data_IF_580358525219
#
_entry.id   IF_580358525219
#
_cell.length_a   1.000
_cell.length_b   1.000
_cell.length_c   1.000
_cell.angle_alpha   90.00
_cell.angle_beta   90.00
_cell.angle_gamma   90.00
#
_symmetry.space_group_name_H-M   'P 1'
#
loop_
_entity.id
_entity.type
_entity.pdbx_description
1 polymer ?
#
# COMPACT_ATOMS: atom_id res chain seq x y z
N UNK A 1 1.12 27.77 5.07
CA UNK A 1 1.98 26.59 4.82
C UNK A 1 1.83 25.48 4.12
N UNK A 2 0.75 24.82 4.55
CA UNK A 2 0.49 23.51 3.87
C UNK A 2 0.18 23.32 1.94
N UNK A 3 -1.09 24.69 2.26
CA UNK A 3 -1.20 24.56 0.17
C UNK A 3 -0.17 24.88 -0.48
N UNK A 4 0.85 25.27 0.08
CA UNK A 4 2.44 25.76 -1.16
C UNK A 4 2.92 24.92 -0.72
N UNK A 5 3.57 23.80 0.41
CA UNK A 5 4.17 22.37 0.10
C UNK A 5 3.32 21.67 -0.76
N UNK A 6 2.22 21.27 -0.47
CA UNK A 6 1.48 20.23 -1.84
C UNK A 6 1.46 20.81 -3.33
N UNK A 7 1.32 21.98 -3.71
CA UNK A 7 1.67 22.87 -4.65
C UNK A 7 3.00 22.55 -5.34
N UNK A 8 3.92 22.89 -4.56
CA UNK A 8 5.42 22.37 -4.92
C UNK A 8 5.36 20.83 -5.14
N UNK A 9 5.23 19.81 -4.38
CA UNK A 9 5.45 18.59 -4.45
C UNK A 9 4.62 18.10 -5.69
N UNK A 10 3.45 18.65 -5.62
CA UNK A 10 2.93 18.11 -7.28
C UNK A 10 3.81 18.93 -8.68
N UNK A 11 4.07 19.86 -8.41
CA UNK A 11 4.60 20.34 -8.86
C UNK A 11 6.35 19.02 -9.73
N UNK A 12 7.02 18.96 -8.77
CA UNK A 12 7.96 18.41 -8.09
C UNK A 12 7.95 16.72 -8.88
N UNK A 13 7.23 15.81 -8.53
CA UNK A 13 6.33 14.54 -8.77
C UNK A 13 5.71 14.24 -10.48
N UNK A 14 5.85 15.63 -10.87
CA UNK A 14 5.00 15.58 -12.53
C UNK A 14 4.09 14.89 -12.66
N UNK A 15 2.58 14.35 -11.70
CA UNK A 15 2.26 13.18 -12.44
C UNK A 15 2.42 11.28 -12.02
N UNK A 16 3.82 11.51 -11.38
CA UNK A 16 4.29 10.41 -11.05
C UNK A 16 3.24 9.77 -9.88
N UNK A 17 2.94 8.34 -10.59
CA UNK A 17 2.05 7.55 -9.71
C UNK A 17 2.95 7.41 -8.05
N UNK A 18 1.76 7.00 -7.40
CA UNK A 18 2.78 6.82 -5.87
C UNK A 18 1.57 5.76 -5.55
N UNK A 19 2.93 3.87 -5.01
CA UNK A 19 2.64 2.95 -4.58
C UNK A 19 2.54 2.84 -3.12
N UNK A 20 1.47 2.86 -2.57
CA UNK A 20 1.70 2.78 -1.06
C UNK A 20 2.06 0.85 -0.48
N UNK A 21 3.09 1.04 -0.23
CA UNK A 21 3.30 -0.86 0.25
C UNK A 21 3.46 -0.59 1.70
N UNK A 22 3.67 -1.60 2.29
CA UNK A 22 3.41 -2.09 3.89
C UNK A 22 2.74 -3.72 3.79
N UNK A 23 2.58 -3.87 5.40
CA UNK A 23 1.88 -5.09 6.35
C UNK A 23 0.45 -4.82 5.83
N UNK A 24 -0.26 -5.96 5.91
CA UNK A 24 -1.66 -5.95 6.33
C UNK A 24 -2.05 -5.07 7.40
N UNK A 25 -3.25 -4.49 7.44
CA UNK A 25 -3.96 -3.45 8.83
C UNK A 25 -2.71 -2.01 8.82
N UNK A 26 -1.89 -1.56 7.77
CA UNK A 26 -1.02 -0.62 8.23
C UNK A 26 -1.51 0.77 7.45
N UNK A 27 -2.86 0.89 7.15
CA UNK A 27 -3.67 1.67 6.83
C UNK A 27 -3.82 1.94 5.10
N UNK A 28 -3.20 1.67 4.12
CA UNK A 28 -2.81 2.12 3.26
C UNK A 28 -3.92 2.55 2.67
N UNK A 29 -4.94 1.31 2.84
CA UNK A 29 -6.59 1.62 1.69
C UNK A 29 -7.25 2.97 2.44
N UNK A 30 -7.30 3.40 4.10
CA UNK A 30 -7.37 4.83 4.33
C UNK A 30 -6.64 6.03 4.14
N UNK A 31 -5.50 5.47 4.01
CA UNK A 31 -4.46 6.84 3.75
C UNK A 31 -4.65 7.06 2.58
N UNK A 32 -4.93 6.23 1.24
CA UNK A 32 -4.70 6.41 -0.57
C UNK A 32 -5.42 7.61 -0.72
N UNK A 33 -6.87 7.26 -0.17
CA UNK A 33 -7.99 8.27 -0.90
C UNK A 33 -7.80 9.56 0.37
N UNK A 34 -7.50 9.75 1.24
CA UNK A 34 -7.15 11.69 1.38
C UNK A 34 -5.97 12.06 0.55
N UNK A 35 -4.61 10.74 0.92
CA UNK A 35 -3.32 11.46 0.04
C UNK A 35 -4.15 11.80 -1.57
N UNK A 36 -5.18 11.27 -2.15
CA UNK A 36 -5.64 11.44 -3.63
C UNK A 36 -6.34 12.71 -3.43
N UNK A 37 -7.02 12.83 -2.22
CA UNK A 37 -7.91 14.09 -2.78
C UNK A 37 -6.88 15.41 -2.17
N UNK A 38 -5.97 15.66 -1.28
CA UNK A 38 -4.84 16.21 -1.36
C UNK A 38 -3.89 16.70 -2.57
N UNK A 39 -3.24 15.14 -3.26
CA UNK A 39 -2.25 15.86 -4.70
C UNK A 39 -3.24 15.87 -5.60
N UNK A 40 -4.70 15.97 -5.48
CA UNK A 40 -5.58 15.57 -6.94
C UNK A 40 -5.50 14.70 -8.11
N UNK A 41 -5.31 13.47 -7.34
CA UNK A 41 -4.96 12.36 -8.10
C UNK A 41 -6.05 11.59 -7.91
N UNK A 42 -6.03 10.75 -9.06
CA UNK A 42 -6.95 9.31 -8.78
C UNK A 42 -6.41 8.23 -7.65
N UNK A 43 -6.85 7.35 -7.25
CA UNK A 43 -6.90 6.75 -6.56
C UNK A 43 -7.68 4.92 -6.75
N UNK A 44 -7.01 4.24 -6.61
CA UNK A 44 -6.79 2.87 -6.66
C UNK A 44 -6.54 1.87 -5.20
N UNK A 45 -7.84 0.87 -5.15
CA UNK A 45 -7.18 -0.22 -4.33
C UNK A 45 -6.98 -1.33 -5.03
N UNK A 46 -5.70 -2.23 -5.05
CA UNK A 46 -5.42 -3.01 -6.03
C UNK A 46 -6.38 -4.36 -5.87
N UNK A 47 -6.65 -4.67 -4.59
CA UNK A 47 -7.25 -5.49 -3.52
C UNK A 47 -8.79 -5.59 -4.61
N UNK A 48 -9.52 -4.48 -3.71
CA UNK A 48 -10.64 -4.02 -4.52
C UNK A 48 -10.84 -4.61 -5.89
N UNK A 49 -9.77 -4.28 -6.61
CA UNK A 49 -9.78 -3.90 -8.48
C UNK A 49 -9.98 -5.46 -9.04
N UNK A 50 -8.78 -5.80 -7.86
CA UNK A 50 -8.73 -7.77 -8.24
C UNK A 50 -9.96 -8.50 -7.91
N UNK A 51 -10.81 -8.21 -6.73
CA UNK A 51 -12.29 -8.53 -6.55
C UNK A 51 -13.21 -7.84 -7.61
N UNK A 52 -12.83 -6.85 -7.94
CA UNK A 52 -14.30 -6.37 -9.12
C UNK A 52 -14.01 -7.25 -10.49
N UNK A 53 -12.36 -7.42 -10.60
CA UNK A 53 -12.42 -7.97 -11.90
C UNK A 53 -12.98 -9.51 -11.97
N UNK A 54 -12.06 -10.38 -10.71
CA UNK A 54 -12.44 -11.68 -10.77
C UNK A 54 -14.08 -12.12 -10.33
N UNK A 55 -14.41 -11.08 -9.69
CA UNK A 55 -16.31 -11.10 -9.48
C UNK A 55 -16.23 -12.13 -8.44
N UNK A 56 -14.91 -12.32 -7.63
CA UNK A 56 -14.89 -13.09 -6.38
C UNK A 56 -13.78 -12.36 -5.76
N UNK A 57 -14.70 -12.92 -4.13
CA UNK A 57 -13.60 -12.69 -3.02
C UNK A 57 -12.16 -12.69 -2.90
N UNK A 58 -10.69 -11.70 -2.58
CA UNK A 58 -9.50 -12.40 -2.11
C UNK A 58 -9.60 -13.84 -1.63
N UNK A 59 -10.36 -14.00 -1.11
CA UNK A 59 -10.70 -15.48 -0.17
C UNK A 59 -10.97 -16.47 -1.23
N UNK A 60 -11.89 -16.03 -1.69
CA UNK A 60 -13.06 -17.11 -2.72
C UNK A 60 -11.80 -17.33 -3.66
N UNK A 61 -10.64 -16.36 -4.39
CA UNK A 61 -9.62 -16.99 -5.13
C UNK A 61 -8.15 -17.11 -4.57
N UNK A 62 -8.36 -17.36 -2.99
CA UNK A 62 -7.41 -18.37 -2.75
C UNK A 62 -7.77 -19.87 -2.27
N UNK A 63 -8.97 -20.00 -1.94
CA UNK A 63 -9.93 -21.21 -1.97
C UNK A 63 -10.15 -22.22 -3.25
N UNK A 64 -10.26 -21.45 -3.83
CA UNK A 64 -11.07 -21.77 -4.99
C UNK A 64 -9.80 -21.85 -6.44
N UNK A 65 -9.13 -20.69 -6.10
CA UNK A 65 -8.10 -20.33 -7.51
C UNK A 65 -6.72 -20.69 -7.03
N UNK A 66 -6.31 -20.82 -6.00
CA UNK A 66 -5.10 -20.35 -5.36
C UNK A 66 -4.24 -19.70 -5.34
N UNK A 67 -3.13 -19.27 -4.30
CA UNK A 67 -2.38 -18.50 -4.23
C UNK A 67 -1.44 -17.94 -5.18
N UNK A 68 -1.54 -18.96 -6.35
CA UNK A 68 -0.51 -18.55 -7.37
C UNK A 68 -1.26 -17.67 -8.25
N UNK A 69 -2.58 -18.01 -8.78
CA UNK A 69 -3.61 -17.52 -9.36
C UNK A 69 -3.62 -16.15 -9.20
N UNK A 70 -4.20 -15.74 -7.29
CA UNK A 70 -4.13 -14.14 -6.92
C UNK A 70 -3.03 -13.55 -6.99
N UNK A 71 -1.73 -13.67 -7.13
CA UNK A 71 -0.27 -13.42 -7.46
C UNK A 71 -0.43 -12.93 -8.72
N UNK A 72 -0.19 -13.90 -10.20
CA UNK A 72 -0.93 -13.41 -11.07
C UNK A 72 -2.20 -12.74 -11.68
N UNK A 73 -2.96 -12.35 -11.20
CA UNK A 73 -4.35 -11.41 -10.89
C UNK A 73 -3.39 -10.09 -10.26
N UNK A 74 -2.89 -10.05 -8.96
CA UNK A 74 -2.37 -9.27 -8.49
C UNK A 74 -0.82 -7.63 -9.17
N UNK A 75 -0.26 -9.10 -9.75
CA UNK A 75 0.52 -8.65 -11.10
C UNK A 75 0.19 -7.90 -12.14
N UNK A 76 -0.90 -8.34 -12.90
CA UNK A 76 -1.93 -8.01 -14.35
C UNK A 76 -2.15 -6.55 -13.66
N UNK A 77 -3.29 -6.88 -12.67
CA UNK A 77 -3.35 -5.38 -12.40
C UNK A 77 -2.93 -4.09 -11.89
N UNK A 78 -1.42 -4.67 -11.11
CA UNK A 78 -0.61 -3.73 -10.79
C UNK A 78 -0.23 -2.88 -12.28
N UNK A 79 0.05 -3.95 -13.47
CA UNK A 79 0.89 -3.28 -14.54
C UNK A 79 0.32 -2.55 -15.29
N UNK A 80 -1.50 -2.66 -15.55
CA UNK A 80 -2.48 -1.74 -15.87
C UNK A 80 -2.37 -0.63 -15.19
N UNK A 81 -1.81 -0.04 -13.76
CA UNK A 81 -2.02 0.85 -13.08
C UNK A 81 -0.44 2.02 -13.94
N UNK A 82 -0.12 1.48 -15.12
CA UNK A 82 1.19 2.57 -15.34
C UNK A 82 0.35 3.15 -16.75
N UNK A 83 -0.31 2.95 -17.18
CA UNK A 83 -1.35 3.49 -17.91
C UNK A 83 -2.12 4.82 -17.60
N UNK A 84 -1.78 4.89 -16.22
CA UNK A 84 -3.25 6.07 -15.53
C UNK A 84 -1.66 6.95 -14.77
N UNK A 85 -1.74 8.21 -15.40
CA UNK A 85 -0.82 9.07 -14.60
C UNK A 85 -1.59 9.68 -13.58
N UNK A 86 -0.85 10.42 -12.14
CA UNK A 86 -1.18 10.87 -11.39
C UNK A 86 -1.73 9.90 -10.43
N UNK A 87 -1.96 9.00 -10.26
CA UNK A 87 -2.51 7.57 -9.37
C UNK A 87 -2.34 7.21 -8.43
N UNK A 88 -2.76 7.47 -7.18
CA UNK A 88 -2.18 6.85 -5.84
C UNK A 88 -2.32 5.74 -5.72
N UNK A 89 -1.96 4.01 -5.72
CA UNK A 89 -2.34 3.16 -5.52
C UNK A 89 -1.96 2.21 -4.46
N UNK A 90 -2.80 2.07 -3.40
CA UNK A 90 -2.95 1.02 -2.29
C UNK A 90 -2.93 -0.75 -3.06
N UNK A 91 -1.39 -1.04 -2.64
CA UNK A 91 -1.38 -2.38 -2.32
C UNK A 91 -1.27 -3.16 -1.46
N UNK A 92 -1.43 -4.46 -1.93
CA UNK A 92 -1.90 -5.69 -1.52
C UNK A 92 -0.52 -5.37 -0.29
N UNK A 93 -0.41 -6.47 0.63
CA UNK A 93 0.85 -6.43 1.49
C UNK A 93 1.76 -7.37 0.87
N UNK A 94 1.35 -8.88 -0.04
CA UNK A 94 2.28 -9.20 -0.52
C UNK A 94 3.19 -8.97 -2.03
N UNK A 95 2.82 -7.79 -2.83
CA UNK A 95 2.80 -7.67 -3.75
C UNK A 95 4.19 -7.21 -3.96
N UNK A 96 4.99 -6.72 -3.30
CA UNK A 96 6.50 -6.66 -3.06
C UNK A 96 7.59 -8.61 -3.20
N UNK A 97 6.90 -9.46 -3.18
CA UNK A 97 7.37 -10.55 -2.86
C UNK A 97 7.82 -11.20 -4.37
N UNK A 98 6.68 -10.58 -5.44
CA UNK A 98 7.48 -11.50 -6.80
C UNK A 98 8.31 -9.93 -7.41
N UNK A 99 9.68 -10.55 -8.18
CA UNK A 99 10.59 -9.62 -8.16
C UNK A 99 10.03 -8.65 -9.24
N UNK A 100 9.28 -9.33 -10.70
CA UNK A 100 9.05 -8.77 -11.78
C UNK A 100 7.63 -7.18 -11.45
N UNK A 101 7.10 -7.60 -10.02
CA UNK A 101 6.31 -6.15 -9.45
C UNK A 101 7.07 -5.20 -9.58
N UNK A 102 8.40 -5.16 -9.06
CA UNK A 102 9.43 -4.27 -8.86
C UNK A 102 9.90 -3.22 -10.00
N UNK A 103 9.78 -3.89 -10.93
CA UNK A 103 9.47 -3.16 -12.27
C UNK A 103 8.72 -2.03 -12.84
N UNK A 104 7.25 -2.21 -11.98
CA UNK A 104 6.50 -1.33 -12.16
C UNK A 104 6.33 -0.51 -11.12
N UNK A 105 6.46 -0.76 -9.78
CA UNK A 105 6.60 -0.04 -8.49
C UNK A 105 7.61 0.88 -8.72
N UNK A 106 8.68 0.70 -9.68
CA UNK A 106 9.53 1.93 -9.44
C UNK A 106 9.67 2.19 -11.16
N UNK A 107 8.63 2.74 -11.82
CA UNK A 107 8.17 3.71 -12.20
C UNK A 107 7.37 4.89 -11.76
N UNK A 108 7.02 4.46 -10.52
CA UNK A 108 5.98 5.71 -9.56
C UNK A 108 7.40 6.31 -8.35
N UNK A 109 6.29 6.51 -7.27
CA UNK A 109 7.26 6.79 -6.34
C UNK A 109 6.82 5.51 -5.36
N UNK A 110 7.64 5.12 -4.21
CA UNK A 110 7.34 3.77 -3.76
C UNK A 110 7.26 4.59 -2.38
N UNK A 111 5.95 4.45 -1.34
CA UNK A 111 5.98 4.45 -0.16
C UNK A 111 5.92 3.82 0.83
N UNK A 112 6.66 3.47 1.84
CA UNK A 112 6.17 2.34 3.05
C UNK A 112 5.75 2.93 4.09
N UNK A 113 3.97 2.13 3.93
CA UNK A 113 3.23 3.09 5.29
C UNK A 113 3.82 1.65 6.49
N UNK A 114 4.54 2.04 7.02
CA UNK A 114 5.32 1.39 8.79
C UNK A 114 4.43 1.95 9.66
N UNK A 115 3.53 0.66 10.45
CA UNK A 115 3.05 0.79 11.39
C UNK A 115 3.16 0.48 12.43
N UNK A 116 3.30 0.70 13.62
CA UNK A 116 3.73 -0.15 14.87
C UNK A 116 2.58 -1.75 14.94
N UNK A 117 4.04 -3.17 15.13
CA UNK A 117 3.18 -3.95 15.46
C UNK A 117 1.89 -4.22 16.41
N UNK A 118 1.84 -3.47 17.16
CA UNK A 118 0.18 -3.37 18.08
C UNK A 118 -0.86 -2.60 17.38
N UNK A 119 -0.39 -1.49 16.66
CA UNK A 119 -1.66 -0.97 16.07
C UNK A 119 -2.27 -2.19 14.98
N UNK A 120 -1.38 -2.42 14.56
CA UNK A 120 -1.86 -3.11 13.35
C UNK A 120 -2.11 -3.98 13.63
N UNK A 121 -2.34 -4.87 14.66
CA UNK A 121 -2.38 -6.61 15.25
C UNK A 121 -4.09 -5.98 15.99
N UNK A 122 -4.45 -4.45 16.74
CA UNK A 122 -5.58 -3.96 17.55
C UNK A 122 -6.66 -4.06 16.00
N UNK A 123 -5.82 -3.65 14.92
CA UNK A 123 -7.14 -3.10 14.05
C UNK A 123 -7.22 -5.03 12.76
N UNK A 124 -6.55 -5.58 13.22
CA UNK A 124 -6.33 -7.05 12.51
C UNK A 124 -7.26 -7.46 13.29
N UNK A 125 -7.57 -7.89 14.89
CA UNK A 125 -8.28 -8.04 15.56
C UNK A 125 -9.89 -7.92 15.33
N UNK A 126 -10.15 -6.64 14.94
CA UNK A 126 -11.32 -6.07 14.48
C UNK A 126 -12.26 -7.05 13.54
N UNK A 127 -11.08 -7.16 12.21
CA UNK A 127 -11.28 -7.50 10.97
C UNK A 127 -10.80 -8.86 10.85
N UNK A 128 -10.75 -9.92 11.63
CA UNK A 128 -10.06 -11.42 11.69
C UNK A 128 -11.36 -11.97 10.65
N UNK A 129 -12.34 -11.78 10.83
CA UNK A 129 -13.53 -12.61 10.03
C UNK A 129 -13.13 -12.44 8.39
N UNK A 130 -12.79 -11.40 7.99
CA UNK A 130 -12.67 -10.98 6.66
C UNK A 130 -10.86 -11.72 5.98
N UNK A 131 -10.01 -12.35 7.11
CA UNK A 131 -9.04 -12.94 6.89
C UNK A 131 -8.46 -14.28 6.71
N UNK A 132 -8.37 -14.80 6.41
CA UNK A 132 -8.81 -16.65 6.85
C UNK A 132 -7.27 -17.42 6.49
N UNK A 133 -6.26 -16.21 6.03
CA UNK A 133 -4.74 -16.85 6.56
C UNK A 133 -4.32 -16.43 8.02
N UNK A 134 -5.07 -16.14 8.75
CA UNK A 134 -5.06 -15.22 10.37
C UNK A 134 -5.69 -16.58 11.11
N UNK A 135 -6.57 -16.84 10.42
CA UNK A 135 -7.72 -17.85 11.36
C UNK A 135 -6.44 -19.08 11.96
N UNK A 136 -7.11 -19.24 13.17
CA UNK A 136 -6.77 -20.31 14.33
C UNK A 136 -4.77 -20.84 14.55
N UNK A 137 -4.80 -19.40 14.36
CA UNK A 137 -2.67 -19.40 14.59
C UNK A 137 -2.97 -17.79 16.05
N UNK A 138 -1.99 -17.82 16.77
CA UNK A 138 -1.41 -17.10 16.90
C UNK A 138 -0.79 -15.61 16.56
N UNK A 139 -1.92 -14.67 16.26
CA UNK A 139 -1.81 -13.38 15.73
C UNK A 139 -0.02 -12.76 15.53
N UNK A 140 -0.15 -13.07 16.55
CA UNK A 140 1.43 -11.99 16.82
C UNK A 140 2.76 -12.69 15.90
N UNK A 141 2.82 -13.89 16.42
CA UNK A 141 3.84 -14.12 15.65
C UNK A 141 3.87 -14.65 14.36
N UNK A 142 2.67 -14.78 13.89
CA UNK A 142 2.48 -14.96 12.28
C UNK A 142 2.61 -13.50 11.71
N UNK A 143 2.02 -12.63 12.45
CA UNK A 143 2.28 -11.04 11.93
C UNK A 143 3.97 -10.87 11.72
N UNK A 144 4.53 -11.35 12.57
CA UNK A 144 6.11 -11.33 13.04
C UNK A 144 7.07 -11.59 12.24
N UNK A 145 6.12 -12.74 12.00
CA UNK A 145 6.95 -14.00 10.88
C UNK A 145 7.17 -13.53 9.46
N UNK A 146 5.71 -12.56 9.00
CA UNK A 146 5.38 -12.18 7.50
C UNK A 146 6.59 -11.22 7.80
N UNK A 147 6.21 -10.38 8.75
CA UNK A 147 6.84 -8.94 8.85
C UNK A 147 8.45 -9.21 8.38
N UNK A 148 9.13 -9.90 9.38
CA UNK A 148 10.80 -10.32 9.38
C UNK A 148 11.05 -10.90 7.69
N UNK A 149 9.65 -11.82 6.94
CA UNK A 149 10.37 -12.36 5.59
C UNK A 149 10.58 -11.05 4.59
N UNK A 150 9.73 -9.54 5.17
CA UNK A 150 9.51 -8.80 3.84
C UNK A 150 9.77 -7.57 4.47
N UNK A 151 10.62 -7.44 5.28
CA UNK A 151 11.05 -6.07 6.16
C UNK A 151 12.24 -5.50 5.32
N UNK A 152 13.36 -6.49 4.53
CA UNK A 152 13.96 -5.33 3.42
C UNK A 152 13.38 -5.55 2.03
N UNK A 153 12.52 -5.96 2.14
CA UNK A 153 12.18 -6.25 0.69
C UNK A 153 10.84 -4.49 0.90
N UNK A 154 10.53 -4.11 1.99
CA UNK A 154 10.03 -3.50 2.08
C UNK A 154 11.07 -1.81 2.26
N UNK A 155 12.01 -1.93 3.24
CA UNK A 155 13.05 -1.14 2.75
C UNK A 155 13.57 -0.74 1.63
N UNK A 156 13.38 -0.99 0.55
CA UNK A 156 13.95 -0.84 -0.73
C UNK A 156 12.60 0.80 -1.45
N UNK A 157 11.85 0.61 -0.24
CA UNK A 157 10.92 1.58 -1.00
C UNK A 157 11.40 3.49 -0.57
N UNK A 158 10.91 4.30 -1.65
CA UNK A 158 11.51 5.69 -1.92
C UNK A 158 11.16 6.84 -0.77
N UNK A 159 10.54 6.41 -0.20
CA UNK A 159 10.17 6.99 1.55
C UNK A 159 9.25 6.28 2.52
N UNK A 160 10.17 5.92 3.82
CA UNK A 160 9.38 5.22 4.85
C UNK A 160 8.72 6.22 5.48
N UNK A 161 7.23 5.97 5.99
CA UNK A 161 6.93 6.95 6.99
C UNK A 161 5.95 5.64 8.15
N UNK A 162 6.60 6.18 9.31
CA UNK A 162 6.04 5.33 10.52
C UNK A 162 4.73 6.08 11.26
N UNK A 163 3.86 4.68 11.50
CA UNK A 163 2.80 5.44 11.73
C UNK A 163 2.52 5.01 13.21
N UNK A 164 2.20 5.81 14.40
CA UNK A 164 1.84 5.74 15.67
C UNK A 164 0.84 6.28 16.31
N UNK A 165 -0.54 5.86 15.61
CA UNK A 165 -1.63 6.06 15.92
C UNK A 165 -1.96 6.93 15.00
N UNK A 166 -1.46 8.04 14.14
CA UNK A 166 -1.82 9.52 13.79
C UNK A 166 -3.17 9.24 13.00
N UNK A 167 -3.76 10.22 12.93
CA UNK A 167 -5.07 10.45 11.98
C UNK A 167 -4.44 10.31 10.48
N UNK A 168 -5.46 9.74 9.79
CA UNK A 168 -5.37 9.22 7.97
C UNK A 168 -4.31 10.47 7.72
N UNK A 169 -4.93 12.10 7.80
CA UNK A 169 -5.09 13.07 6.95
C UNK A 169 -3.30 13.29 7.56
N UNK A 170 -3.07 13.31 8.70
CA UNK A 170 -1.91 13.38 9.37
C UNK A 170 -0.62 12.45 8.70
N UNK A 171 -0.88 11.13 8.48
CA UNK A 171 -0.28 10.11 7.60
C UNK A 171 0.15 10.81 6.26
N UNK A 172 -1.23 11.44 5.69
CA UNK A 172 -1.15 11.86 4.13
C UNK A 172 -0.31 13.16 4.35
N UNK A 173 0.03 13.97 4.96
CA UNK A 173 1.05 15.10 5.00
C UNK A 173 2.30 14.49 5.32
N UNK A 174 2.22 13.74 6.29
CA UNK A 174 3.74 13.18 6.02
C UNK A 174 4.19 12.79 5.05
N UNK A 175 3.77 11.81 4.32
CA UNK A 175 3.84 11.50 3.09
C UNK A 175 4.26 12.50 2.14
N UNK A 176 3.43 13.39 1.85
CA UNK A 176 3.49 14.78 1.26
C UNK A 176 5.05 15.45 1.18
N UNK A 177 5.08 16.02 2.42
CA UNK A 177 6.17 16.55 3.00
C UNK A 177 7.47 15.89 2.85
N UNK A 178 7.66 14.52 3.29
CA UNK A 178 8.68 13.29 3.17
C UNK A 178 9.18 13.49 1.31
N UNK A 179 7.99 13.19 0.28
CA UNK A 179 8.29 13.46 -0.61
C UNK A 179 8.83 14.68 -1.06
N UNK A 180 8.36 15.85 -0.38
CA UNK A 180 8.67 17.24 -1.03
C UNK A 180 10.49 17.42 -0.89
N UNK A 181 10.69 16.97 0.68
CA UNK A 181 12.09 17.03 1.05
C UNK A 181 13.29 16.31 0.60
N UNK A 182 12.67 14.98 0.19
CA UNK A 182 13.66 14.04 -0.40
C UNK A 182 14.00 14.30 -2.16
N UNK A 183 12.97 15.40 -2.42
CA UNK A 183 13.70 15.11 -4.14
C UNK A 183 14.18 17.06 -4.01
N UNK A 184 14.48 17.62 -2.84
CA UNK A 184 14.89 19.24 -2.90
C UNK A 184 16.61 18.84 -2.08
N UNK A 185 16.64 17.60 -1.57
CA UNK A 185 17.42 17.16 -1.29
C UNK A 185 18.63 15.96 -1.74
#
# INVERSE_FOLDING_TARGET
MEKSIIEKTNKIIKGRSIYLIGMMASGKSKTGPVLAELLRYKYIDLDKLIENIAKKTINEIFQGDGEKTFRELETNCLKETIKIPSLIVSTGGGIISKPENWGVLRQGIIIWIDTKQEIALERLKKDIENRPLLQGKDLSDLYNQIFQSRKNLYSQADLRVEVNNEDVKEVAKQIIYGIYKKIIN
#
